data_IF_959124992937
#
_entry.id   IF_959124992937
#
_cell.length_a   1.000
_cell.length_b   1.000
_cell.length_c   1.000
_cell.angle_alpha   90.00
_cell.angle_beta   90.00
_cell.angle_gamma   90.00
#
_symmetry.space_group_name_H-M   'P 1'
#
loop_
_entity.id
_entity.type
_entity.pdbx_description
1 polymer ?
#
# COMPACT_ATOMS: atom_id res chain seq x y z
N UNK A 1 -6.79 10.50 -2.04
CA UNK A 1 -8.04 9.64 -2.26
C UNK A 1 -8.10 8.30 -1.09
N UNK A 2 -7.45 8.10 0.06
CA UNK A 2 -7.56 7.14 1.02
C UNK A 2 -8.78 7.39 2.16
N UNK A 3 -8.82 8.91 2.28
CA UNK A 3 -10.22 9.43 2.84
C UNK A 3 -11.46 9.25 2.72
N UNK A 4 -11.58 9.38 1.43
CA UNK A 4 -12.71 9.16 0.39
C UNK A 4 -13.48 7.48 0.21
N UNK A 5 -12.46 7.11 0.14
CA UNK A 5 -12.66 5.56 -0.19
C UNK A 5 -12.77 4.60 1.01
N UNK A 6 -12.33 5.23 2.47
CA UNK A 6 -12.88 4.79 3.41
C UNK A 6 -13.78 4.69 3.77
N UNK A 7 -14.64 6.12 3.80
CA UNK A 7 -16.28 6.85 3.89
C UNK A 7 -16.92 5.72 3.11
N UNK A 8 -17.11 5.69 2.07
CA UNK A 8 -17.88 4.55 1.28
C UNK A 8 -17.51 3.45 1.18
N UNK A 9 -16.63 2.75 1.73
CA UNK A 9 -17.10 1.41 2.02
C UNK A 9 -17.63 1.11 3.69
N UNK A 10 -17.22 2.40 4.66
CA UNK A 10 -18.40 2.65 5.69
C UNK A 10 -19.37 2.65 5.72
N UNK A 11 -20.20 3.56 4.34
CA UNK A 11 -21.40 3.80 3.96
C UNK A 11 -22.24 2.10 3.07
N UNK A 12 -21.11 1.72 2.25
CA UNK A 12 -21.39 0.22 1.95
C UNK A 12 -21.90 -0.76 3.03
N UNK A 13 -20.89 -0.88 4.20
CA UNK A 13 -21.22 -2.15 5.13
C UNK A 13 -22.08 -1.64 5.85
N UNK A 14 -22.47 -0.45 6.42
CA UNK A 14 -24.05 -0.09 6.74
C UNK A 14 -24.89 -0.44 6.05
N UNK A 15 -25.10 0.21 4.92
CA UNK A 15 -26.17 0.13 4.05
C UNK A 15 -26.68 -1.81 3.73
N UNK A 16 -25.85 -2.51 4.65
CA UNK A 16 -26.09 -3.77 4.31
C UNK A 16 -25.58 -4.50 3.26
N UNK A 17 -24.12 -4.21 2.74
CA UNK A 17 -23.27 -4.78 1.90
C UNK A 17 -22.71 -6.21 2.32
N UNK A 18 -23.41 -7.04 2.03
CA UNK A 18 -22.65 -8.33 2.89
C UNK A 18 -21.00 -8.78 1.81
N UNK A 19 -20.57 -8.45 2.06
CA UNK A 19 -19.26 -8.61 0.74
C UNK A 19 -19.04 -10.40 0.95
N UNK A 20 -18.82 -10.68 -0.51
CA UNK A 20 -18.91 -12.06 -0.98
C UNK A 20 -17.52 -12.75 -0.57
N UNK A 21 -16.65 -12.29 -0.57
CA UNK A 21 -15.24 -12.49 -0.42
C UNK A 21 -14.69 -12.18 1.37
N UNK A 22 -14.20 -13.27 1.84
CA UNK A 22 -14.18 -13.33 3.39
C UNK A 22 -12.96 -11.91 3.89
N UNK A 23 -13.06 -11.45 4.65
CA UNK A 23 -11.94 -10.64 4.92
C UNK A 23 -10.19 -11.27 5.05
N UNK A 24 -10.36 -12.24 5.28
CA UNK A 24 -8.59 -12.98 5.48
C UNK A 24 -8.31 -13.27 3.69
N UNK A 25 -8.99 -13.59 2.83
CA UNK A 25 -8.81 -13.43 1.45
C UNK A 25 -8.45 -12.58 0.72
N UNK A 26 -8.58 -11.13 0.74
CA UNK A 26 -8.53 -10.02 0.90
C UNK A 26 -7.24 -9.53 1.33
N UNK A 27 -7.11 -9.79 2.56
CA UNK A 27 -5.88 -9.47 3.43
C UNK A 27 -4.10 -10.35 2.36
N UNK A 28 -5.06 -11.66 2.21
CA UNK A 28 -4.10 -12.49 1.65
C UNK A 28 -3.86 -11.94 0.32
N UNK A 29 -4.60 -11.82 -0.78
CA UNK A 29 -4.67 -11.07 -1.78
C UNK A 29 -3.65 -9.73 -1.65
N UNK A 30 -3.60 -8.90 -0.85
CA UNK A 30 -2.92 -7.55 -0.68
C UNK A 30 -1.56 -8.26 -0.12
N UNK A 31 -1.51 -9.47 0.29
CA UNK A 31 0.07 -9.57 0.51
C UNK A 31 0.65 -10.56 -0.51
N UNK A 32 0.14 -11.05 -1.30
CA UNK A 32 0.46 -11.65 -2.03
C UNK A 32 0.90 -10.94 -4.02
N UNK A 33 0.43 -9.93 -3.85
CA UNK A 33 0.46 -8.51 -5.09
C UNK A 33 1.72 -7.88 -4.48
N UNK A 34 1.83 -8.01 -2.91
CA UNK A 34 2.94 -6.92 -2.30
C UNK A 34 3.96 -8.06 -2.71
N UNK A 35 4.08 -8.88 -2.68
CA UNK A 35 5.31 -10.33 -2.83
C UNK A 35 5.48 -10.23 -4.07
N UNK A 36 4.53 -9.85 -5.57
CA UNK A 36 5.03 -10.12 -6.60
C UNK A 36 5.76 -8.70 -7.07
N UNK A 37 5.59 -7.35 -6.34
CA UNK A 37 6.22 -6.45 -6.76
C UNK A 37 8.01 -6.80 -5.98
N UNK A 38 8.77 -6.18 -7.62
CA UNK A 38 10.28 -6.55 -6.93
C UNK A 38 10.79 -5.96 -5.63
N UNK A 39 11.70 -6.41 -5.52
CA UNK A 39 11.84 -5.60 -3.72
C UNK A 39 12.46 -4.29 -3.91
N UNK A 40 12.89 -3.89 -5.16
CA UNK A 40 13.38 -2.27 -5.94
C UNK A 40 12.39 -1.27 -5.97
N UNK A 41 10.96 -2.02 -5.83
CA UNK A 41 9.74 -1.23 -5.69
C UNK A 41 8.98 -1.78 -4.31
N UNK A 42 9.30 -1.68 -3.67
CA UNK A 42 8.66 -2.36 -2.22
C UNK A 42 9.11 -1.27 -1.37
N UNK A 43 8.36 -0.66 -0.21
CA UNK A 43 8.72 0.08 0.71
C UNK A 43 9.74 -0.07 1.68
N UNK A 44 10.83 -0.97 0.76
CA UNK A 44 12.27 -1.26 1.00
C UNK A 44 13.51 -0.04 0.81
N UNK A 45 13.23 1.07 0.24
CA UNK A 45 13.36 1.66 -0.51
C UNK A 45 15.04 1.29 -1.43
N UNK A 46 14.91 -0.12 -1.26
CA UNK A 46 16.43 -0.29 -2.34
C UNK A 46 16.07 0.00 -3.87
N UNK A 47 15.33 0.49 -4.56
CA UNK A 47 15.05 0.41 -5.94
C UNK A 47 14.15 2.23 -5.84
N UNK A 48 14.19 2.40 -7.38
CA UNK A 48 13.17 3.80 -7.90
C UNK A 48 13.88 4.75 -7.39
N UNK A 49 13.37 5.91 -7.20
CA UNK A 49 13.55 7.18 -6.17
C UNK A 49 14.46 7.35 -5.64
N UNK A 50 14.42 6.17 -4.93
CA UNK A 50 15.18 5.85 -3.34
C UNK A 50 16.75 5.90 -3.59
N UNK A 51 16.87 4.76 -4.96
CA UNK A 51 18.77 4.96 -5.15
C UNK A 51 19.16 5.79 -6.04
N UNK A 52 17.90 6.89 -6.67
CA UNK A 52 18.96 8.03 -7.14
C UNK A 52 19.63 9.17 -6.36
N UNK A 53 20.20 10.02 -6.87
CA UNK A 53 21.24 10.47 -6.78
C UNK A 53 20.51 11.73 -5.32
N UNK A 54 19.76 11.99 -6.00
CA UNK A 54 18.69 13.12 -5.61
C UNK A 54 18.19 12.40 -4.07
N UNK A 55 17.99 11.34 -3.78
CA UNK A 55 17.30 10.87 -2.91
C UNK A 55 18.50 10.42 -1.91
N UNK A 56 19.33 10.36 -2.38
CA UNK A 56 20.86 9.76 -1.57
C UNK A 56 21.08 10.84 -0.59
N UNK A 57 21.35 12.28 -1.76
CA UNK A 57 21.27 13.63 -1.26
C UNK A 57 20.58 14.03 0.31
N UNK A 58 19.34 13.81 -0.36
CA UNK A 58 18.38 13.52 1.40
C UNK A 58 18.55 12.81 2.82
N UNK A 59 18.79 11.77 2.06
CA UNK A 59 18.84 10.83 3.55
C UNK A 59 19.61 11.56 4.01
N UNK A 60 21.27 11.74 3.90
CA UNK A 60 22.14 12.36 4.46
C UNK A 60 22.18 13.69 5.84
N UNK A 61 20.96 14.34 5.05
CA UNK A 61 20.97 15.24 5.92
C UNK A 61 19.66 15.28 7.42
N UNK A 62 20.07 14.43 7.92
CA UNK A 62 20.46 14.31 10.05
C UNK A 62 21.21 15.52 10.12
N UNK A 63 20.66 16.39 10.19
CA UNK A 63 20.19 17.84 11.44
C UNK A 63 19.51 18.20 11.71
#
# INVERSE_FOLDING_TARGET
MAASNAFICADLIVGGYVNPINLDDSIQASFESGKMLPPQLRCTSLGGIAITESAKILGIKKS
#
